data_IF_006596848740
#
_entry.id   IF_006596848740
#
_cell.length_a   1.000
_cell.length_b   1.000
_cell.length_c   1.000
_cell.angle_alpha   90.00
_cell.angle_beta   90.00
_cell.angle_gamma   90.00
#
_symmetry.space_group_name_H-M   'P 1'
#
loop_
_entity.id
_entity.type
_entity.pdbx_description
1 polymer ?
#
# COMPACT_ATOMS: atom_id res chain seq x y z
N UNK A 1 -8.13 -77.92 5.10
CA UNK A 1 -9.63 -78.68 5.17
C UNK A 1 -10.57 -78.04 5.65
N UNK A 2 -11.88 -77.79 5.23
CA UNK A 2 -12.22 -77.99 4.36
C UNK A 2 -12.82 -76.26 3.62
N UNK A 3 -13.38 -76.79 2.46
CA UNK A 3 -13.74 -75.82 1.59
C UNK A 3 -15.42 -75.66 1.84
N UNK A 4 -16.64 -74.39 1.23
CA UNK A 4 -17.74 -74.48 1.23
C UNK A 4 -17.75 -73.59 0.26
N UNK A 5 -18.42 -74.11 -1.01
CA UNK A 5 -19.09 -73.36 -1.80
C UNK A 5 -20.47 -72.95 -1.87
N UNK A 6 -20.79 -71.86 -2.14
CA UNK A 6 -22.30 -71.41 -2.36
C UNK A 6 -22.71 -70.44 -3.57
N UNK A 7 -22.88 -70.73 -4.56
CA UNK A 7 -24.27 -70.53 -5.06
C UNK A 7 -24.02 -69.39 -5.86
N UNK A 8 -24.60 -68.67 -6.77
CA UNK A 8 -25.46 -67.32 -7.67
C UNK A 8 -26.63 -67.47 -7.08
N UNK A 9 -27.13 -66.33 -7.01
CA UNK A 9 -28.52 -66.02 -7.09
C UNK A 9 -28.29 -64.97 -8.01
N UNK A 10 -29.13 -65.42 -9.50
CA UNK A 10 -29.23 -63.83 -10.34
C UNK A 10 -30.79 -62.89 -9.76
N UNK A 11 -30.46 -61.60 -9.62
CA UNK A 11 -31.84 -61.05 -9.69
C UNK A 11 -31.85 -60.43 -10.63
N UNK A 12 -32.12 -60.03 -11.55
CA UNK A 12 -32.60 -59.51 -12.90
C UNK A 12 -33.10 -57.95 -12.38
N UNK A 13 -32.83 -56.43 -12.57
CA UNK A 13 -32.87 -55.37 -12.56
C UNK A 13 -33.50 -54.71 -14.04
N UNK A 14 -34.52 -54.26 -13.72
CA UNK A 14 -35.34 -53.85 -15.08
C UNK A 14 -34.88 -52.60 -15.32
N UNK A 15 -34.16 -51.89 -16.19
CA UNK A 15 -33.93 -50.58 -16.45
C UNK A 15 -34.43 -49.41 -17.03
N UNK A 16 -35.12 -48.71 -16.01
CA UNK A 16 -35.58 -47.78 -16.66
C UNK A 16 -35.32 -46.31 -17.21
N UNK A 17 -34.71 -46.49 -18.56
CA UNK A 17 -34.04 -45.45 -18.97
C UNK A 17 -35.03 -44.02 -18.87
N UNK A 18 -34.68 -42.63 -17.98
CA UNK A 18 -35.14 -41.72 -18.32
C UNK A 18 -34.33 -40.57 -18.83
N UNK A 19 -34.72 -40.27 -19.73
CA UNK A 19 -33.76 -38.93 -20.51
C UNK A 19 -33.47 -38.17 -19.91
N UNK A 20 -31.87 -37.66 -19.62
CA UNK A 20 -31.52 -36.53 -19.17
C UNK A 20 -31.41 -35.54 -20.79
N UNK A 21 -31.72 -34.85 -20.30
CA UNK A 21 -32.12 -33.28 -20.88
C UNK A 21 -30.67 -32.98 -20.46
N UNK A 22 -29.26 -32.83 -21.25
CA UNK A 22 -28.91 -32.19 -20.59
C UNK A 22 -28.65 -30.98 -21.42
N UNK A 23 -29.20 -29.73 -20.71
CA UNK A 23 -28.91 -28.47 -20.97
C UNK A 23 -27.36 -28.13 -20.65
N UNK A 24 -26.39 -27.77 -21.29
CA UNK A 24 -24.66 -27.74 -21.38
C UNK A 24 -25.02 -26.43 -21.30
N UNK A 25 -24.81 -25.44 -20.36
CA UNK A 25 -24.86 -24.20 -19.80
C UNK A 25 -22.82 -24.56 -19.68
N UNK A 26 -22.01 -23.73 -20.67
CA UNK A 26 -20.66 -24.05 -19.98
C UNK A 26 -20.46 -22.52 -19.10
N UNK A 27 -20.62 -23.32 -17.48
CA UNK A 27 -20.06 -22.72 -16.82
C UNK A 27 -18.62 -21.65 -16.65
N UNK A 28 -18.80 -20.72 -17.44
CA UNK A 28 -17.35 -19.53 -17.08
C UNK A 28 -17.33 -19.70 -15.58
N UNK A 29 -16.18 -19.87 -14.85
CA UNK A 29 -16.15 -19.83 -13.49
C UNK A 29 -15.56 -18.16 -12.90
N UNK A 30 -16.26 -17.42 -13.86
CA UNK A 30 -16.54 -16.05 -12.97
C UNK A 30 -17.65 -15.83 -12.22
N UNK A 31 -17.20 -15.90 -10.81
CA UNK A 31 -18.33 -15.38 -10.12
C UNK A 31 -19.66 -14.19 -10.52
N UNK A 32 -21.01 -14.15 -10.77
CA UNK A 32 -21.75 -12.84 -10.75
C UNK A 32 -20.87 -11.71 -10.27
N UNK A 33 -20.77 -10.83 -10.71
CA UNK A 33 -20.53 -9.13 -10.64
C UNK A 33 -21.90 -8.42 -10.46
N UNK A 34 -23.00 -8.66 -10.60
CA UNK A 34 -24.07 -9.08 -9.98
C UNK A 34 -24.11 -8.59 -8.41
N UNK A 35 -23.99 -7.11 -8.50
CA UNK A 35 -24.65 -6.83 -6.69
C UNK A 35 -25.89 -5.81 -6.40
N UNK A 36 -27.14 -6.13 -7.50
CA UNK A 36 -28.46 -5.40 -7.36
C UNK A 36 -28.96 -6.20 -6.39
N UNK A 37 -29.97 -5.66 -5.98
CA UNK A 37 -30.77 -6.35 -4.99
C UNK A 37 -31.29 -5.68 -3.71
N UNK A 38 -31.44 -6.45 -2.95
CA UNK A 38 -32.09 -5.71 -1.43
C UNK A 38 -30.86 -6.28 -0.44
N UNK A 39 -30.71 -4.66 0.20
CA UNK A 39 -29.35 -4.84 1.32
C UNK A 39 -29.84 -5.18 2.35
N UNK A 40 -29.51 -7.07 2.66
CA UNK A 40 -29.78 -7.32 3.71
C UNK A 40 -29.09 -8.67 3.93
N UNK A 41 -29.31 -9.26 5.14
CA UNK A 41 -28.55 -10.84 5.44
C UNK A 41 -27.40 -10.43 6.23
N UNK A 42 -26.61 -11.83 6.77
CA UNK A 42 -25.45 -11.54 7.99
C UNK A 42 -24.11 -11.63 6.48
N UNK A 43 -23.99 -10.61 6.99
CA UNK A 43 -22.26 -10.25 6.21
C UNK A 43 -20.95 -10.51 7.40
N UNK A 44 -19.63 -11.04 6.88
CA UNK A 44 -18.27 -10.52 7.89
C UNK A 44 -17.91 -9.48 7.02
N UNK A 45 -17.07 -8.62 7.95
CA UNK A 45 -16.27 -7.98 7.79
C UNK A 45 -14.71 -7.98 9.01
N UNK A 46 -13.77 -8.07 8.24
CA UNK A 46 -12.72 -8.33 8.41
C UNK A 46 -11.51 -7.07 8.66
N UNK A 47 -10.72 -6.92 9.18
CA UNK A 47 -9.80 -6.08 9.75
C UNK A 47 -8.51 -6.31 10.09
N UNK A 48 -7.71 -5.55 10.51
CA UNK A 48 -6.24 -6.19 10.97
C UNK A 48 -5.45 -5.26 12.06
N UNK A 49 -5.29 -5.52 13.46
CA UNK A 49 -4.89 -4.20 13.81
C UNK A 49 -5.97 -2.92 14.64
N UNK A 50 -7.08 -3.56 14.35
CA UNK A 50 -8.06 -2.18 14.41
C UNK A 50 -8.80 -2.04 15.61
N UNK A 51 -9.56 -3.45 16.19
CA UNK A 51 -9.78 -3.43 17.39
C UNK A 51 -9.71 -2.67 19.11
N UNK A 52 -8.21 -2.70 19.08
CA UNK A 52 -7.61 -2.43 20.23
C UNK A 52 -7.75 -1.28 20.57
N UNK A 53 -7.68 -0.60 19.70
CA UNK A 53 -7.55 0.79 19.61
C UNK A 53 -8.97 2.04 19.06
N UNK A 54 -9.76 0.91 18.22
CA UNK A 54 -10.89 1.95 17.62
C UNK A 54 -12.20 0.78 17.56
N UNK A 55 -12.50 0.07 19.22
CA UNK A 55 -13.58 -0.96 19.13
C UNK A 55 -14.67 0.12 18.86
N UNK A 56 -14.89 0.43 20.14
CA UNK A 56 -16.11 1.73 20.12
C UNK A 56 -16.47 2.59 19.09
N UNK A 57 -15.56 2.65 18.21
CA UNK A 57 -15.75 3.47 16.40
C UNK A 57 -16.88 2.57 15.73
N UNK A 58 -16.24 1.30 15.44
CA UNK A 58 -16.80 0.66 14.40
C UNK A 58 -17.78 -0.62 14.89
N UNK A 59 -18.19 -0.51 15.92
CA UNK A 59 -19.14 -1.12 16.81
C UNK A 59 -20.29 -0.12 16.50
N UNK A 60 -20.15 1.01 17.05
CA UNK A 60 -21.11 2.51 16.63
C UNK A 60 -21.24 2.35 14.89
N UNK A 61 -20.50 2.29 14.20
CA UNK A 61 -20.59 2.43 12.32
C UNK A 61 -21.40 0.83 12.39
N UNK A 62 -20.94 -0.03 12.67
CA UNK A 62 -21.95 -1.34 12.50
C UNK A 62 -23.39 -1.02 13.08
N UNK A 63 -24.00 -0.27 14.23
CA UNK A 63 -24.99 -0.25 14.62
C UNK A 63 -25.71 0.53 14.44
N UNK A 64 -24.79 1.89 13.33
CA UNK A 64 -25.76 2.77 12.45
C UNK A 64 -26.28 2.35 11.21
N UNK A 65 -24.90 1.23 10.46
CA UNK A 65 -25.29 0.66 9.09
C UNK A 65 -26.61 -0.36 9.27
N UNK A 66 -26.69 -1.21 10.53
CA UNK A 66 -27.97 -2.04 10.79
C UNK A 66 -29.12 -1.18 11.10
N UNK A 67 -29.06 -0.41 11.42
CA UNK A 67 -30.06 0.39 11.79
C UNK A 67 -30.64 1.44 10.41
N UNK A 68 -29.20 1.75 9.42
CA UNK A 68 -30.45 2.08 8.05
C UNK A 68 -30.54 1.26 7.56
N UNK A 69 -30.29 -0.32 7.47
CA UNK A 69 -30.31 -1.67 6.53
C UNK A 69 -30.85 -2.12 7.46
N UNK A 70 -32.09 -2.41 8.06
CA UNK A 70 -33.10 -3.21 8.76
C UNK A 70 -33.37 -4.96 7.62
N UNK A 71 -32.87 -5.82 8.68
CA UNK A 71 -32.44 -7.48 8.26
C UNK A 71 -30.99 -7.44 8.06
N UNK A 72 -30.05 -6.27 8.01
CA UNK A 72 -28.50 -6.75 8.03
C UNK A 72 -28.07 -6.95 9.33
N UNK A 73 -26.76 -8.17 9.55
CA UNK A 73 -25.72 -8.29 10.32
C UNK A 73 -24.87 -8.17 10.18
N UNK A 74 -24.18 -7.31 10.78
CA UNK A 74 -22.26 -7.39 10.63
C UNK A 74 -21.35 -7.96 11.58
N UNK A 75 -20.86 -9.21 11.17
CA UNK A 75 -20.16 -9.80 12.09
C UNK A 75 -18.79 -9.01 12.11
N UNK A 76 -18.15 -8.15 12.80
CA UNK A 76 -16.68 -7.84 12.71
C UNK A 76 -15.80 -9.02 13.47
N UNK A 77 -14.93 -9.67 12.27
CA UNK A 77 -13.67 -10.05 13.01
C UNK A 77 -12.46 -9.35 12.64
N UNK A 78 -11.31 -8.96 13.89
CA UNK A 78 -10.46 -8.13 13.71
C UNK A 78 -9.17 -9.34 13.66
N UNK A 79 -7.92 -9.02 13.08
CA UNK A 79 -6.80 -10.01 13.10
C UNK A 79 -5.55 -9.61 13.40
N UNK A 80 -4.41 -9.81 14.19
CA UNK A 80 -3.43 -9.59 14.46
C UNK A 80 -2.41 -8.96 12.84
N UNK A 81 -1.85 -8.17 13.19
CA UNK A 81 -1.05 -7.64 11.72
C UNK A 81 -0.04 -8.73 11.32
N UNK A 82 0.86 -9.35 12.58
CA UNK A 82 1.29 -10.28 12.12
C UNK A 82 0.76 -11.55 11.31
N UNK A 83 0.90 -11.97 10.90
CA UNK A 83 0.15 -13.54 9.66
C UNK A 83 -0.54 -12.99 9.21
N UNK A 84 -1.34 -11.62 8.65
CA UNK A 84 -2.62 -11.35 8.34
C UNK A 84 -2.81 -11.83 6.69
N UNK A 85 -1.50 -11.54 5.75
CA UNK A 85 -1.25 -12.21 4.50
C UNK A 85 -1.67 -13.20 4.21
N UNK A 86 -0.89 -14.26 5.71
CA UNK A 86 -0.71 -15.86 5.37
C UNK A 86 -2.34 -16.13 5.69
N UNK A 87 -3.23 -15.67 6.36
CA UNK A 87 -4.69 -15.96 6.79
C UNK A 87 -5.46 -15.87 5.91
N UNK A 88 -5.21 -14.63 5.62
CA UNK A 88 -6.04 -14.19 3.56
C UNK A 88 -5.56 -15.20 2.93
N UNK A 89 -5.16 -15.44 2.88
CA UNK A 89 -4.12 -16.83 1.51
C UNK A 89 -4.70 -18.07 2.28
N UNK A 90 -4.92 -18.00 3.18
CA UNK A 90 -5.63 -19.96 4.01
C UNK A 90 -7.20 -19.26 3.79
N UNK A 91 -7.48 -18.52 4.28
CA UNK A 91 -9.13 -18.30 3.59
C UNK A 91 -9.69 -18.38 2.39
N UNK A 92 -8.56 -17.55 1.53
CA UNK A 92 -9.53 -18.14 0.29
C UNK A 92 -8.95 -19.68 -0.21
N UNK A 93 -8.32 -19.48 0.16
CA UNK A 93 -7.99 -21.36 -0.38
C UNK A 93 -8.57 -22.40 0.58
N UNK A 94 -9.16 -22.01 1.85
CA UNK A 94 -10.23 -22.71 2.30
C UNK A 94 -11.70 -22.59 1.87
N UNK A 95 -12.34 -21.45 1.27
CA UNK A 95 -13.50 -20.58 0.80
C UNK A 95 -13.96 -20.14 1.97
N UNK A 96 -13.63 -20.19 2.83
CA UNK A 96 -13.88 -18.75 4.19
C UNK A 96 -13.55 -17.77 4.21
N UNK A 97 -12.78 -17.30 3.51
CA UNK A 97 -12.98 -15.55 3.14
C UNK A 97 -13.99 -15.19 3.45
N UNK A 98 -14.08 -13.66 4.35
CA UNK A 98 -14.79 -12.94 4.70
C UNK A 98 -15.58 -12.21 3.62
N UNK A 99 -16.61 -11.99 3.42
CA UNK A 99 -17.91 -10.41 2.58
C UNK A 99 -16.77 -9.70 2.10
N UNK A 100 -16.31 -8.46 3.59
CA UNK A 100 -15.61 -7.82 2.81
C UNK A 100 -14.54 -7.85 4.16
N UNK A 101 -13.27 -7.39 3.08
CA UNK A 101 -11.69 -8.05 3.98
C UNK A 101 -10.95 -6.47 3.55
N UNK A 102 -10.30 -6.28 4.55
CA UNK A 102 -9.65 -4.74 4.77
C UNK A 102 -7.99 -5.20 3.92
N UNK A 103 -7.34 -5.09 3.13
CA UNK A 103 -6.43 -5.25 2.24
C UNK A 103 -5.79 -3.92 1.53
N UNK A 104 -4.16 -4.12 1.53
CA UNK A 104 -3.59 -3.39 0.64
C UNK A 104 -3.34 -3.68 -0.78
N UNK A 105 -3.32 -3.12 -1.76
CA UNK A 105 -3.29 -3.52 -3.29
C UNK A 105 -2.40 -4.52 -3.63
N UNK A 106 -1.11 -4.63 -3.36
CA UNK A 106 -0.48 -5.99 -3.10
C UNK A 106 -1.52 -7.64 -2.52
N UNK A 107 -2.27 -7.71 -1.50
CA UNK A 107 -3.12 -8.94 -1.20
C UNK A 107 -4.67 -8.66 -2.17
N UNK A 108 -4.68 -7.72 -2.85
CA UNK A 108 -6.32 -8.07 -3.70
C UNK A 108 -5.83 -8.73 -4.91
N UNK A 109 -4.15 -8.48 -5.78
CA UNK A 109 -4.09 -8.78 -6.71
C UNK A 109 -3.71 -10.56 -6.69
N UNK A 110 -3.27 -11.27 -5.81
CA UNK A 110 -3.78 -12.73 -5.91
C UNK A 110 -5.56 -12.87 -5.97
N UNK A 111 -5.83 -12.34 -5.15
CA UNK A 111 -7.04 -12.69 -4.64
C UNK A 111 -8.07 -12.27 -6.03
N UNK A 112 -8.15 -11.12 -6.93
CA UNK A 112 -8.69 -10.86 -7.99
C UNK A 112 -8.05 -11.85 -9.22
N UNK A 113 -6.85 -12.31 -9.45
CA UNK A 113 -6.72 -13.38 -10.02
C UNK A 113 -7.13 -14.59 -10.20
N UNK A 114 -7.42 -14.76 -8.81
CA UNK A 114 -8.20 -16.13 -8.48
C UNK A 114 -9.87 -16.13 -8.27
N UNK A 115 -10.56 -14.80 -8.97
CA UNK A 115 -11.52 -14.70 -9.40
C UNK A 115 -12.45 -14.69 -7.77
N UNK A 116 -11.74 -14.13 -6.61
CA UNK A 116 -11.97 -13.71 -5.49
C UNK A 116 -13.26 -12.40 -4.96
N UNK A 117 -11.93 -11.48 -5.79
CA UNK A 117 -12.10 -10.19 -5.74
C UNK A 117 -13.18 -9.38 -6.38
N UNK A 118 -14.37 -8.59 -6.20
CA UNK A 118 -15.30 -8.50 -7.01
C UNK A 118 -14.91 -7.16 -8.04
N UNK A 119 -15.34 -7.54 -9.13
CA UNK A 119 -14.81 -5.86 -10.18
C UNK A 119 -15.77 -5.13 -9.80
N UNK A 120 -15.36 -3.84 -9.31
CA UNK A 120 -16.09 -2.88 -8.39
C UNK A 120 -16.86 -1.97 -9.50
N UNK A 121 -15.59 -1.67 -10.90
CA UNK A 121 -16.29 -0.87 -12.00
C UNK A 121 -17.43 -1.13 -12.82
N UNK A 122 -17.82 -2.61 -12.71
CA UNK A 122 -19.37 -3.52 -12.76
C UNK A 122 -20.15 -3.22 -11.72
N UNK A 123 -19.87 -3.60 -10.42
CA UNK A 123 -20.34 -3.92 -9.45
C UNK A 123 -20.76 -2.57 -8.24
N UNK A 124 -20.29 -1.23 -8.65
CA UNK A 124 -20.36 -0.08 -8.08
C UNK A 124 -19.45 1.17 -8.91
N UNK A 125 -19.31 0.97 -9.79
CA UNK A 125 -18.59 1.97 -11.01
C UNK A 125 -19.44 3.18 -10.59
N UNK A 126 -20.63 3.60 -10.28
CA UNK A 126 -21.54 4.67 -9.81
C UNK A 126 -20.88 5.35 -8.52
N UNK A 127 -19.92 4.75 -7.73
CA UNK A 127 -18.82 5.13 -6.69
C UNK A 127 -17.67 5.77 -7.16
N UNK A 128 -17.20 5.43 -8.59
CA UNK A 128 -15.96 6.07 -8.49
C UNK A 128 -15.12 7.52 -8.50
N UNK A 129 -16.20 8.22 -8.69
CA UNK A 129 -16.26 9.82 -8.49
C UNK A 129 -16.27 10.03 -7.05
N UNK A 130 -16.79 9.68 -6.14
CA UNK A 130 -16.46 9.88 -4.84
C UNK A 130 -15.04 9.58 -4.37
N UNK A 131 -14.45 9.09 -5.08
CA UNK A 131 -12.68 8.93 -4.58
C UNK A 131 -11.98 9.73 -5.09
N UNK A 132 -10.18 10.02 -4.99
CA UNK A 132 -9.57 10.75 -5.51
C UNK A 132 -8.50 9.29 -6.69
N UNK A 133 -9.00 10.08 -7.74
CA UNK A 133 -8.56 9.44 -9.18
C UNK A 133 -7.91 8.21 -8.62
N UNK A 134 -6.09 8.59 -8.12
CA UNK A 134 -5.41 7.99 -8.00
C UNK A 134 -5.57 6.99 -7.15
N UNK A 135 -6.30 6.90 -5.67
CA UNK A 135 -6.88 6.17 -4.80
C UNK A 135 -7.56 4.95 -5.58
N UNK A 136 -8.37 5.06 -6.33
CA UNK A 136 -9.36 4.48 -6.81
C UNK A 136 -8.67 3.71 -8.11
N UNK A 137 -7.62 4.15 -8.87
CA UNK A 137 -6.26 3.45 -9.14
C UNK A 137 -5.81 2.71 -8.97
N UNK A 138 -5.27 2.62 -7.90
CA UNK A 138 -4.44 1.97 -7.11
C UNK A 138 -4.58 0.70 -6.80
N UNK A 139 -5.92 -0.02 -6.63
CA UNK A 139 -6.17 -0.92 -6.11
C UNK A 139 -6.85 -2.03 -8.04
N UNK A 140 -6.48 -1.13 -9.06
CA UNK A 140 -6.39 -1.73 -10.48
C UNK A 140 -5.43 -2.96 -10.87
N UNK A 141 -5.43 -3.94 -11.13
CA UNK A 141 -4.24 -5.05 -11.43
C UNK A 141 -3.84 -4.80 -12.84
N UNK A 142 -2.56 -4.68 -13.72
CA UNK A 142 -2.16 -4.73 -14.72
C UNK A 142 -2.39 -5.94 -15.46
N UNK A 143 -2.70 -6.12 -16.70
CA UNK A 143 -3.48 -6.92 -17.27
C UNK A 143 -4.97 -7.76 -16.51
N UNK A 144 -5.60 -7.00 -16.25
CA UNK A 144 -7.22 -6.87 -15.46
C UNK A 144 -7.48 -5.81 -15.79
N UNK A 145 -9.03 -6.23 -16.40
CA UNK A 145 -10.07 -4.91 -16.44
C UNK A 145 -10.69 -4.90 -14.91
N UNK A 146 -11.13 -3.08 -14.31
CA UNK A 146 -11.67 -3.16 -13.13
C UNK A 146 -10.85 -2.82 -12.19
N UNK A 147 -11.82 -2.33 -10.98
CA UNK A 147 -11.14 -1.90 -9.72
C UNK A 147 -11.52 -3.11 -8.61
N UNK A 148 -10.48 -3.53 -7.57
CA UNK A 148 -10.79 -4.69 -6.79
C UNK A 148 -11.40 -4.43 -5.88
N UNK A 149 -10.70 -3.06 -5.26
CA UNK A 149 -11.69 -2.81 -3.82
C UNK A 149 -11.54 -1.32 -3.57
N UNK A 150 -12.65 -0.92 -2.75
CA UNK A 150 -13.19 0.50 -2.46
C UNK A 150 -12.07 0.86 -2.04
N UNK A 151 -11.41 2.22 -2.13
CA UNK A 151 -10.23 2.71 -1.39
C UNK A 151 -10.78 3.08 0.23
N UNK A 152 -10.11 2.99 0.96
CA UNK A 152 -10.42 3.25 2.27
C UNK A 152 -9.99 4.93 2.94
N UNK A 153 -8.18 4.34 3.63
CA UNK A 153 -7.35 5.36 3.66
C UNK A 153 -6.33 5.27 3.01
N UNK A 154 -5.77 6.66 3.29
CA UNK A 154 -4.40 6.96 2.63
C UNK A 154 -3.35 7.01 3.60
N UNK A 155 -2.09 6.93 3.70
CA UNK A 155 -1.01 7.45 4.73
C UNK A 155 -0.13 7.79 3.48
N UNK A 156 1.09 8.93 4.04
CA UNK A 156 1.63 9.85 3.41
C UNK A 156 2.34 10.26 4.54
N UNK A 157 3.96 11.45 4.73
CA UNK A 157 4.06 11.37 5.33
C UNK A 157 5.06 12.79 4.78
N UNK A 158 5.45 14.01 5.56
CA UNK A 158 6.51 14.52 4.33
C UNK A 158 7.91 14.28 5.57
N UNK A 159 8.94 15.04 4.44
CA UNK A 159 10.31 15.11 4.62
C UNK A 159 10.61 15.84 5.87
N UNK A 160 11.32 15.97 7.00
CA UNK A 160 11.91 16.73 7.52
C UNK A 160 13.10 16.50 7.66
N UNK A 161 13.41 17.68 7.53
CA UNK A 161 14.99 18.24 7.70
C UNK A 161 15.56 19.04 8.64
N UNK A 162 17.14 19.17 8.73
CA UNK A 162 17.89 19.62 10.47
C UNK A 162 18.39 21.23 9.37
N UNK A 163 17.66 22.05 9.62
CA UNK A 163 18.13 23.66 9.54
C UNK A 163 19.56 23.77 9.72
N UNK A 164 19.55 23.68 11.13
CA UNK A 164 21.33 23.80 11.54
C UNK A 164 22.14 23.15 10.66
N UNK A 165 21.91 22.08 10.16
CA UNK A 165 22.74 21.14 9.43
C UNK A 165 23.03 21.61 8.07
N UNK A 166 21.65 22.04 7.10
CA UNK A 166 21.62 22.87 5.92
C UNK A 166 22.56 23.62 6.62
N UNK A 167 22.23 25.32 7.42
CA UNK A 167 22.85 26.10 7.31
C UNK A 167 24.55 25.86 6.95
N UNK A 168 25.04 25.00 8.12
CA UNK A 168 26.68 25.01 8.14
C UNK A 168 27.03 24.56 6.36
N UNK A 169 26.11 23.78 5.98
CA UNK A 169 26.79 23.36 4.84
C UNK A 169 26.84 24.48 4.01
N UNK A 170 26.49 25.52 4.51
CA UNK A 170 25.96 26.87 3.23
C UNK A 170 24.82 26.72 2.23
N UNK A 171 23.77 26.04 2.78
CA UNK A 171 22.48 26.01 2.41
C UNK A 171 21.60 26.89 2.80
N UNK A 172 20.88 26.99 2.06
CA UNK A 172 19.36 28.24 2.82
C UNK A 172 18.95 27.31 3.37
N UNK A 173 18.63 27.32 4.91
CA UNK A 173 17.75 26.29 5.79
C UNK A 173 16.14 26.89 5.59
N UNK A 174 16.14 28.11 4.53
CA UNK A 174 14.53 27.95 3.95
C UNK A 174 14.47 27.39 2.99
N UNK A 175 14.95 26.60 2.55
CA UNK A 175 14.71 26.24 0.88
C UNK A 175 15.17 24.84 0.86
N UNK A 176 14.63 24.81 1.32
CA UNK A 176 15.06 22.89 1.14
C UNK A 176 14.79 22.12 0.05
N UNK A 177 15.93 21.19 -0.05
CA UNK A 177 15.55 20.15 -1.93
C UNK A 177 14.09 19.83 -1.51
N UNK A 178 13.63 19.71 -3.01
CA UNK A 178 12.60 19.71 -3.45
C UNK A 178 12.34 18.21 -4.92
N UNK A 179 13.87 18.09 -5.30
CA UNK A 179 13.80 17.26 -6.53
C UNK A 179 14.81 16.16 -6.41
N UNK A 180 15.03 15.25 -7.10
CA UNK A 180 16.13 14.40 -6.32
C UNK A 180 17.49 15.08 -6.68
N UNK A 181 17.83 15.77 -7.84
CA UNK A 181 19.14 15.91 -8.21
C UNK A 181 19.41 17.39 -7.07
N UNK A 182 18.56 18.18 -6.69
CA UNK A 182 18.77 18.93 -5.39
C UNK A 182 18.89 18.43 -4.03
N UNK A 183 18.47 17.12 -3.86
CA UNK A 183 18.83 16.47 -2.87
C UNK A 183 20.02 15.87 -2.78
N UNK A 184 20.73 15.32 -4.16
CA UNK A 184 22.18 14.83 -4.14
C UNK A 184 22.80 15.65 -4.27
N UNK A 185 22.56 17.10 -4.72
CA UNK A 185 23.51 17.88 -4.64
C UNK A 185 23.87 18.73 -3.07
N UNK A 186 22.60 18.87 -2.75
CA UNK A 186 22.60 19.06 -0.97
C UNK A 186 23.32 18.01 -0.02
N UNK A 187 23.35 16.88 -0.48
CA UNK A 187 24.15 15.69 0.38
C UNK A 187 25.76 15.91 -0.02
N UNK A 188 26.19 15.85 -0.99
CA UNK A 188 27.39 16.43 -1.34
C UNK A 188 28.07 17.50 -0.79
N UNK A 189 27.32 18.47 -0.45
CA UNK A 189 27.70 19.60 0.17
C UNK A 189 27.73 19.26 1.49
N UNK A 190 26.75 18.84 2.21
CA UNK A 190 26.54 18.45 3.51
C UNK A 190 27.78 17.69 3.94
N UNK A 191 27.94 16.31 3.40
CA UNK A 191 29.04 15.81 3.54
C UNK A 191 30.34 16.06 3.48
N UNK A 192 30.77 17.25 2.49
CA UNK A 192 32.17 17.64 2.29
C UNK A 192 32.37 19.09 3.55
N UNK A 193 30.95 19.43 3.84
CA UNK A 193 31.33 20.06 4.96
C UNK A 193 31.88 19.83 6.38
N UNK A 194 31.09 18.44 6.34
CA UNK A 194 31.30 17.57 7.76
C UNK A 194 32.28 16.31 7.36
N UNK A 195 32.82 16.10 6.70
CA UNK A 195 34.04 15.30 6.31
C UNK A 195 33.49 13.58 6.40
N UNK A 196 31.99 13.80 5.84
CA UNK A 196 31.21 12.54 5.92
C UNK A 196 30.71 11.96 7.47
N UNK A 197 30.90 12.55 8.38
CA UNK A 197 30.37 12.72 9.20
C UNK A 197 28.64 12.80 9.63
N UNK A 198 28.35 13.50 8.67
CA UNK A 198 26.68 13.69 8.54
C UNK A 198 26.30 12.88 7.07
N UNK A 199 25.10 12.21 7.01
CA UNK A 199 24.61 11.83 5.76
C UNK A 199 23.49 12.35 5.57
N UNK A 200 22.91 12.95 4.54
CA UNK A 200 22.04 13.51 3.89
C UNK A 200 21.01 12.69 4.03
N UNK A 201 21.00 11.59 3.90
CA UNK A 201 19.57 10.34 3.51
C UNK A 201 20.12 8.54 4.35
N UNK A 202 19.48 8.50 5.25
CA UNK A 202 19.75 7.13 5.57
C UNK A 202 19.62 6.03 4.84
N UNK A 203 18.67 5.79 3.94
CA UNK A 203 18.04 4.33 2.98
C UNK A 203 18.76 4.16 2.14
N UNK A 204 18.78 2.93 1.03
CA UNK A 204 18.92 2.88 -0.42
C UNK A 204 17.55 3.09 -0.80
N UNK A 205 18.03 3.95 -2.34
CA UNK A 205 16.60 3.80 -3.23
C UNK A 205 15.72 2.46 -3.06
N UNK A 206 14.28 2.21 -2.92
CA UNK A 206 12.83 1.52 -3.22
C UNK A 206 12.51 1.71 -4.25
N UNK A 207 11.74 1.08 -4.55
CA UNK A 207 11.19 0.63 -5.50
C UNK A 207 9.87 2.64 -5.96
N UNK A 208 9.49 3.32 -5.13
CA UNK A 208 9.21 4.45 -5.04
C UNK A 208 9.65 5.36 -4.92
N UNK A 209 10.92 5.10 -4.75
CA UNK A 209 12.02 6.09 -5.16
C UNK A 209 12.12 6.32 -6.57
N UNK A 210 12.34 5.35 -7.32
CA UNK A 210 12.50 4.58 -8.58
C UNK A 210 11.44 5.55 -9.73
N UNK A 211 10.03 4.60 -9.15
CA UNK A 211 9.19 5.67 -9.67
C UNK A 211 8.92 7.63 -9.60
N UNK A 212 9.57 8.14 -8.21
CA UNK A 212 9.18 8.95 -7.94
C UNK A 212 10.63 9.55 -8.51
N UNK A 213 11.87 9.32 -8.54
CA UNK A 213 12.56 9.67 -9.68
C UNK A 213 12.16 9.76 -11.13
N UNK A 214 11.52 8.92 -11.83
CA UNK A 214 10.42 8.60 -13.01
C UNK A 214 11.21 7.49 -14.16
N UNK A 215 11.65 6.69 -12.93
CA UNK A 215 12.20 5.51 -14.35
C UNK A 215 10.25 4.37 -14.29
N UNK A 216 10.37 4.26 -15.65
CA UNK A 216 9.18 3.28 -15.68
C UNK A 216 9.51 1.96 -14.65
N UNK A 217 8.49 1.95 -13.75
CA UNK A 217 8.39 0.73 -12.69
C UNK A 217 7.99 -0.59 -13.65
N UNK A 218 7.08 -0.69 -14.60
CA UNK A 218 6.54 -1.99 -15.26
C UNK A 218 6.44 -1.12 -16.59
N UNK A 219 6.32 -2.43 -17.74
CA UNK A 219 6.17 -2.55 -19.30
C UNK A 219 4.81 -2.12 -19.43
N UNK A 220 4.37 -1.70 -20.32
CA UNK A 220 3.17 -0.83 -20.56
C UNK A 220 1.73 -1.78 -19.95
N UNK A 221 2.28 -2.92 -20.65
CA UNK A 221 0.97 -4.43 -20.53
C UNK A 221 1.32 -4.93 -18.69
N UNK A 222 2.01 -4.23 -17.98
CA UNK A 222 2.18 -4.93 -17.10
C UNK A 222 2.72 -6.64 -16.28
N UNK A 223 3.59 -6.38 -17.93
CA UNK A 223 3.52 -8.56 -17.72
C UNK A 223 5.11 -8.34 -17.63
N UNK A 224 5.86 -7.43 -16.84
CA UNK A 224 7.12 -7.44 -16.19
C UNK A 224 7.59 -5.99 -16.02
N UNK A 225 8.49 -5.93 -15.00
CA UNK A 225 9.51 -4.92 -14.35
C UNK A 225 10.16 -4.32 -15.60
N UNK A 226 10.36 -2.98 -15.61
CA UNK A 226 11.17 -1.82 -16.40
C UNK A 226 11.88 -0.97 -15.65
N UNK A 227 11.91 -1.08 -14.24
CA UNK A 227 13.14 -0.26 -13.85
C UNK A 227 14.10 -0.22 -13.74
N UNK A 228 14.69 -0.75 -14.76
CA UNK A 228 15.96 -1.05 -14.69
C UNK A 228 16.37 0.32 -16.19
N UNK A 229 15.71 0.95 -16.78
CA UNK A 229 15.52 2.18 -17.75
C UNK A 229 16.54 2.83 -17.21
N UNK A 230 16.77 3.94 -18.69
CA UNK A 230 18.02 4.94 -18.08
C UNK A 230 17.64 6.10 -17.02
N UNK A 231 16.87 5.99 -16.80
CA UNK A 231 16.32 6.92 -15.43
C UNK A 231 16.05 5.80 -14.15
N UNK A 232 16.32 4.59 -14.30
CA UNK A 232 16.61 3.73 -13.04
C UNK A 232 18.21 3.85 -12.84
N UNK A 233 18.87 3.32 -13.47
CA UNK A 233 20.45 3.49 -13.81
C UNK A 233 20.79 4.41 -13.43
N UNK A 234 19.90 6.03 -13.85
CA UNK A 234 21.23 7.22 -13.35
C UNK A 234 20.53 7.53 -11.67
N UNK A 235 19.50 7.60 -10.98
CA UNK A 235 19.11 7.05 -9.64
C UNK A 235 20.12 6.34 -9.33
N UNK A 236 20.12 4.90 -9.36
CA UNK A 236 21.09 4.14 -8.74
C UNK A 236 23.28 4.54 -8.99
N UNK A 237 23.08 5.30 -10.12
CA UNK A 237 24.79 5.90 -10.20
C UNK A 237 24.51 6.87 -9.43
N UNK A 238 23.57 8.06 -9.15
CA UNK A 238 23.73 9.16 -8.32
C UNK A 238 23.55 8.42 -6.56
N UNK A 239 23.09 7.51 -6.35
CA UNK A 239 22.72 6.68 -5.16
C UNK A 239 24.50 6.36 -4.87
N UNK A 240 25.12 5.46 -5.66
CA UNK A 240 26.65 5.21 -5.61
C UNK A 240 27.51 6.72 -5.49
N UNK A 241 27.24 7.33 -5.91
CA UNK A 241 28.21 8.29 -5.96
C UNK A 241 28.13 9.13 -4.72
N UNK A 242 26.80 9.41 -4.00
CA UNK A 242 26.80 9.57 -2.27
C UNK A 242 27.44 8.87 -1.18
N UNK A 243 27.12 7.34 -2.23
CA UNK A 243 28.25 6.17 -0.91
C UNK A 243 29.06 6.39 -1.08
N UNK A 244 29.70 6.82 -1.94
CA UNK A 244 31.59 7.13 -2.24
C UNK A 244 31.70 7.83 -1.38
N UNK A 245 31.22 9.06 -1.46
CA UNK A 245 31.36 10.04 -0.95
C UNK A 245 30.97 10.19 0.53
N UNK A 246 30.36 9.06 1.06
CA UNK A 246 30.06 8.96 2.63
C UNK A 246 28.83 10.13 2.44
N UNK A 247 27.55 10.64 1.87
CA UNK A 247 26.77 11.39 2.03
C UNK A 247 25.63 10.32 1.86
N UNK A 248 25.80 9.42 1.75
CA UNK A 248 25.24 8.33 2.44
C UNK A 248 24.86 7.46 3.49
N UNK A 249 24.24 7.29 4.63
CA UNK A 249 24.31 6.55 5.70
C UNK A 249 25.81 5.31 5.59
N UNK A 250 26.72 5.26 6.46
CA UNK A 250 26.77 3.73 6.12
C UNK A 250 26.66 2.43 6.51
N UNK A 251 25.20 2.48 7.06
CA UNK A 251 24.55 1.73 7.75
C UNK A 251 23.14 1.89 6.81
N UNK A 252 23.31 2.03 5.61
CA UNK A 252 21.92 2.58 5.07
C UNK A 252 21.31 1.37 4.32
N UNK A 253 22.31 0.34 4.15
CA UNK A 253 21.97 -1.42 2.91
C UNK A 253 21.01 -2.33 4.31
N UNK A 254 21.53 -1.72 5.32
CA UNK A 254 20.50 -2.27 6.51
C UNK A 254 19.40 -1.61 7.55
N UNK A 255 19.47 -0.25 6.92
CA UNK A 255 18.36 0.65 7.69
C UNK A 255 17.36 0.26 7.87
N UNK A 256 16.66 0.39 9.13
CA UNK A 256 14.99 0.06 9.59
C UNK A 256 14.59 1.53 9.63
N UNK A 257 13.34 2.06 9.51
CA UNK A 257 12.39 3.05 9.69
C UNK A 257 12.85 3.86 11.27
N UNK A 258 13.09 2.86 12.33
CA UNK A 258 13.50 3.01 13.71
C UNK A 258 14.68 3.42 14.27
N UNK A 259 16.05 2.79 13.06
CA UNK A 259 17.39 2.89 13.07
C UNK A 259 17.39 4.64 12.41
N UNK A 260 16.96 5.28 11.71
CA UNK A 260 16.65 5.98 10.36
C UNK A 260 16.08 7.44 11.59
N UNK A 261 15.28 6.97 11.80
CA UNK A 261 14.76 7.98 13.37
C UNK A 261 15.74 8.18 14.16
N UNK A 262 16.23 7.22 14.95
CA UNK A 262 17.33 7.64 15.61
C UNK A 262 18.51 8.16 15.03
N UNK A 263 18.89 8.06 14.09
CA UNK A 263 20.07 9.45 13.27
C UNK A 263 19.24 10.72 12.99
N UNK A 264 18.51 10.74 12.91
CA UNK A 264 18.17 11.71 12.85
C UNK A 264 18.17 12.78 13.85
N UNK A 265 17.63 12.61 15.26
CA UNK A 265 17.55 12.87 16.56
C UNK A 265 18.90 13.14 16.90
N UNK A 266 19.95 12.03 16.68
CA UNK A 266 21.62 12.64 17.06
C UNK A 266 22.16 13.29 16.13
N UNK A 267 21.37 13.56 15.02
CA UNK A 267 22.04 14.90 14.07
C UNK A 267 22.76 14.25 13.22
N UNK A 268 23.35 12.82 13.12
CA UNK A 268 23.98 12.18 12.09
C UNK A 268 23.44 11.99 10.65
N UNK A 269 22.14 12.34 10.57
CA UNK A 269 21.66 12.52 9.18
C UNK A 269 20.87 13.19 9.32
N UNK A 270 20.82 14.02 7.86
CA UNK A 270 20.32 15.43 8.34
C UNK A 270 18.81 15.48 7.33
N UNK A 271 18.07 14.51 6.81
CA UNK A 271 16.73 14.69 6.37
C UNK A 271 15.87 13.32 6.69
N UNK A 272 15.05 13.25 7.20
CA UNK A 272 14.20 11.89 7.43
C UNK A 272 12.86 11.97 7.41
N UNK A 273 12.10 10.84 6.65
CA UNK A 273 10.63 10.76 6.72
C UNK A 273 10.09 10.72 7.93
N UNK A 274 8.80 11.44 8.10
CA UNK A 274 8.11 11.69 9.12
C UNK A 274 6.65 11.52 9.62
N UNK A 275 6.43 11.73 10.84
CA UNK A 275 4.58 11.81 11.12
C UNK A 275 4.56 12.82 12.12
N UNK A 276 3.67 13.54 12.41
CA UNK A 276 3.05 14.00 13.52
C UNK A 276 3.66 13.43 14.95
N UNK A 277 3.69 12.01 14.91
CA UNK A 277 4.03 11.33 16.19
C UNK A 277 5.84 11.62 16.08
N UNK A 278 6.28 11.44 15.13
CA UNK A 278 7.80 11.58 15.23
C UNK A 278 8.15 13.31 15.53
N UNK A 279 7.36 14.12 15.19
CA UNK A 279 7.13 15.33 15.39
C UNK A 279 7.58 15.50 17.09
N UNK A 280 6.50 15.24 17.47
CA UNK A 280 6.04 15.27 19.56
C UNK A 280 7.11 14.47 19.49
N UNK A 281 7.69 13.22 19.77
CA UNK A 281 8.86 12.92 20.34
C UNK A 281 10.16 13.62 20.36
N UNK A 282 10.37 14.31 18.87
CA UNK A 282 11.39 15.05 19.03
C UNK A 282 11.90 16.13 19.27
N UNK A 283 10.25 16.65 19.95
CA UNK A 283 10.13 18.11 20.84
C UNK A 283 10.33 17.58 22.49
N UNK A 284 10.00 16.10 22.67
CA UNK A 284 10.72 15.54 23.96
C UNK A 284 11.99 14.96 24.20
N UNK A 285 12.40 14.71 23.38
CA UNK A 285 13.50 13.56 23.14
C UNK A 285 15.07 14.72 23.10
N UNK A 286 14.98 15.39 22.01
CA UNK A 286 15.42 16.14 21.11
C UNK A 286 15.15 18.15 21.12
N UNK A 287 14.91 18.64 22.45
CA UNK A 287 14.55 19.76 22.29
C UNK A 287 15.27 21.04 21.22
N UNK A 288 16.51 20.83 21.59
CA UNK A 288 17.37 21.59 20.58
C UNK A 288 17.53 21.05 18.89
N UNK A 289 17.14 20.10 18.80
CA UNK A 289 16.74 19.52 17.39
C UNK A 289 15.47 20.02 16.99
N UNK A 290 14.88 19.79 17.58
CA UNK A 290 12.81 20.31 17.35
C UNK A 290 12.77 21.92 16.74
N UNK A 291 13.54 22.84 17.75
CA UNK A 291 13.61 24.41 16.95
C UNK A 291 14.44 24.29 16.09
N UNK A 292 14.94 23.19 14.90
CA UNK A 292 15.75 23.49 13.70
C UNK A 292 14.92 22.38 12.76
N UNK A 293 14.21 21.95 13.41
CA UNK A 293 13.23 21.17 12.25
C UNK A 293 12.18 21.99 11.22
N UNK A 294 12.83 21.88 10.16
CA UNK A 294 11.86 22.28 9.00
C UNK A 294 11.02 21.05 8.02
N UNK A 295 9.81 21.22 7.59
CA UNK A 295 9.14 20.47 7.47
C UNK A 295 8.87 20.67 5.86
N UNK A 296 9.37 19.55 4.82
CA UNK A 296 8.96 19.22 3.09
C UNK A 296 7.78 18.57 2.92
N UNK A 297 7.83 18.78 1.66
CA UNK A 297 7.18 17.75 1.06
C UNK A 297 7.81 16.61 0.81
N UNK A 298 7.64 15.02 0.23
CA UNK A 298 8.85 14.24 -0.36
C UNK A 298 9.02 14.44 -1.25
N UNK A 299 10.68 13.90 -1.46
CA UNK A 299 10.94 14.29 -2.67
C UNK A 299 10.59 13.84 -4.45
N UNK A 300 10.50 14.34 -5.32
CA UNK A 300 9.92 13.92 -6.16
C UNK A 300 11.06 14.74 -7.77
N UNK A 301 10.90 13.82 -9.15
CA UNK A 301 11.10 14.63 -9.67
C UNK A 301 10.29 14.28 -11.07
N UNK A 302 9.22 13.60 -10.55
CA UNK A 302 8.01 13.91 -11.60
C UNK A 302 6.91 14.77 -11.00
N UNK A 303 6.79 15.67 -10.01
CA UNK A 303 5.95 16.42 -9.52
C UNK A 303 4.81 15.61 -8.54
N UNK A 304 4.86 14.23 -8.61
CA UNK A 304 3.36 13.74 -8.04
C UNK A 304 4.83 12.76 -6.23
N UNK A 305 4.29 12.97 -5.65
CA UNK A 305 4.36 11.90 -4.35
C UNK A 305 3.75 10.80 -4.24
N UNK A 306 4.67 10.56 -3.31
CA UNK A 306 4.12 8.79 -2.89
C UNK A 306 3.19 8.81 -1.65
N UNK A 307 2.08 7.92 -2.16
CA UNK A 307 0.90 7.81 -0.90
C UNK A 307 0.88 6.32 -0.86
N UNK A 308 0.41 5.80 0.18
CA UNK A 308 -0.02 4.63 0.59
C UNK A 308 -1.28 4.01 0.83
N UNK A 309 -2.55 3.28 0.04
CA UNK A 309 -3.87 2.96 -0.29
C UNK A 309 -3.78 2.02 1.42
N UNK A 310 -4.91 2.01 1.49
CA UNK A 310 -5.43 0.86 2.19
C UNK A 310 -7.35 0.87 1.51
N UNK A 311 -7.98 -0.69 1.57
CA UNK A 311 -9.04 -0.55 0.57
C UNK A 311 -9.85 -1.65 1.61
N UNK A 312 -11.10 -1.74 1.21
CA UNK A 312 -12.05 -2.17 1.40
C UNK A 312 -12.36 -3.29 0.23
N UNK A 313 -11.72 -4.79 0.04
CA UNK A 313 -12.26 -5.61 -1.16
C UNK A 313 -13.53 -6.26 -0.80
N UNK A 314 -14.47 -6.45 -1.62
CA UNK A 314 -16.06 -7.53 -1.44
C UNK A 314 -15.46 -8.61 -2.07
N UNK A 315 -15.82 -9.40 -1.10
CA UNK A 315 -15.70 -10.91 -1.51
C UNK A 315 -16.64 -11.76 -3.09
N UNK A 316 -15.93 -12.14 -4.10
CA UNK A 316 -17.20 -11.81 -5.34
C UNK A 316 -17.60 -13.56 -5.13
N UNK A 317 -17.70 -14.13 -4.31
CA UNK A 317 -18.26 -15.48 -3.99
C UNK A 317 -19.82 -15.14 -2.93
N UNK A 318 -19.34 -14.03 -2.30
CA UNK A 318 -20.00 -13.64 -0.91
C UNK A 318 -21.97 -13.78 -1.75
N UNK A 319 -22.73 -14.48 -0.71
CA UNK A 319 -24.06 -14.89 -0.91
C UNK A 319 -24.45 -13.47 -0.82
N UNK A 320 -24.23 -12.49 -0.11
CA UNK A 320 -24.85 -11.38 0.51
C UNK A 320 -23.92 -10.19 -0.31
N UNK A 321 -23.48 -10.30 -1.34
CA UNK A 321 -23.21 -8.91 -2.63
C UNK A 321 -23.80 -7.58 -2.39
N UNK A 322 -24.91 -7.82 -2.24
CA UNK A 322 -25.75 -6.09 -2.29
C UNK A 322 -25.33 -5.13 -0.95
N UNK A 323 -25.69 -6.33 0.31
CA UNK A 323 -25.15 -5.87 1.57
C UNK A 323 -23.68 -5.81 1.68
N UNK A 324 -22.99 -6.66 1.30
CA UNK A 324 -21.36 -6.36 1.60
C UNK A 324 -20.73 -5.35 0.78
N UNK A 325 -21.56 -4.81 -0.50
CA UNK A 325 -20.88 -3.69 -1.32
C UNK A 325 -21.38 -2.24 -0.64
N UNK A 326 -22.54 -2.50 -0.08
CA UNK A 326 -23.34 -1.51 0.66
C UNK A 326 -22.30 -0.95 2.10
N UNK A 327 -22.22 -2.29 2.59
CA UNK A 327 -21.12 -1.90 3.36
C UNK A 327 -19.45 -1.43 3.30
N UNK A 328 -19.30 -1.88 2.20
CA UNK A 328 -17.70 -1.61 2.38
C UNK A 328 -18.01 -0.04 1.34
N UNK A 329 -19.08 0.26 0.91
CA UNK A 329 -18.74 2.10 0.69
C UNK A 329 -19.42 2.98 1.85
N UNK A 330 -20.64 2.25 2.51
CA UNK A 330 -20.80 3.29 3.46
C UNK A 330 -19.78 3.48 4.65
N UNK A 331 -18.81 2.43 4.85
CA UNK A 331 -17.35 2.59 5.79
C UNK A 331 -16.35 3.47 4.69
N UNK A 332 -16.36 3.26 3.36
CA UNK A 332 -15.69 4.15 3.19
C UNK A 332 -16.10 5.58 2.15
N UNK A 333 -17.25 5.85 2.78
CA UNK A 333 -18.19 7.19 1.91
C UNK A 333 -16.69 8.23 2.94
N UNK A 334 -17.45 9.40 1.92
CA UNK A 334 -16.46 10.53 2.62
C UNK A 334 -16.99 11.20 4.65
N UNK A 335 -18.40 10.63 4.98
CA UNK A 335 -18.63 10.81 6.27
C UNK A 335 -17.90 10.34 7.09
N UNK A 336 -17.57 8.91 6.67
CA UNK A 336 -17.12 8.24 7.87
C UNK A 336 -15.59 7.91 7.63
N UNK A 337 -15.63 8.14 6.69
CA UNK A 337 -13.45 8.29 6.28
C UNK A 337 -13.42 9.72 7.21
N UNK A 338 -14.05 10.83 7.49
CA UNK A 338 -13.52 11.75 7.76
C UNK A 338 -13.87 11.76 9.35
N UNK A 339 -15.36 10.88 9.62
CA UNK A 339 -15.08 10.44 11.35
C UNK A 339 -13.74 9.62 11.94
N UNK A 340 -13.65 8.77 10.93
CA UNK A 340 -12.14 8.01 11.23
C UNK A 340 -10.93 8.79 11.31
N UNK A 341 -10.39 9.86 10.15
CA UNK A 341 -9.45 10.58 10.34
C UNK A 341 -9.24 11.44 11.13
N UNK A 342 -10.09 12.05 11.86
CA UNK A 342 -10.16 12.89 12.98
C UNK A 342 -9.98 12.24 14.69
N UNK A 343 -10.05 10.50 14.47
CA UNK A 343 -9.31 9.71 15.61
C UNK A 343 -8.15 9.37 15.31
N UNK A 344 -7.62 9.34 14.25
CA UNK A 344 -6.04 8.80 13.82
C UNK A 344 -5.75 9.47 12.24
N UNK A 345 -4.01 9.35 13.07
CA UNK A 345 -3.32 10.46 11.55
C UNK A 345 -3.23 9.70 10.66
N UNK A 346 -4.72 9.39 9.88
CA UNK A 346 -4.38 8.94 8.46
C UNK A 346 -5.75 10.33 7.72
N UNK A 347 -5.43 9.75 5.84
CA UNK A 347 -6.71 10.66 5.27
C UNK A 347 -7.18 10.15 4.74
N UNK A 348 -8.39 10.39 4.18
CA UNK A 348 -9.47 10.06 3.37
C UNK A 348 -9.26 10.03 2.18
N UNK A 349 -10.08 8.98 1.39
CA UNK A 349 -9.39 8.77 0.37
C UNK A 349 -10.63 9.26 -0.92
N UNK A 350 -11.33 9.87 -0.45
CA UNK A 350 -12.64 10.17 -0.84
C UNK A 350 -12.26 11.71 -1.37
N UNK A 351 -12.63 12.37 -2.79
CA UNK A 351 -12.48 13.60 -3.05
C UNK A 351 -13.70 14.65 -2.51
N UNK A 352 -12.81 15.60 -2.15
CA UNK A 352 -13.14 16.63 -1.16
C UNK A 352 -13.03 16.89 -0.61
N UNK A 353 -13.25 15.98 0.33
CA UNK A 353 -12.53 15.36 1.71
C UNK A 353 -11.29 15.99 2.28
N UNK A 354 -10.50 16.09 1.22
CA UNK A 354 -8.56 16.83 1.84
C UNK A 354 -9.15 18.37 1.58
N UNK A 355 -10.00 18.93 1.10
CA UNK A 355 -10.44 20.20 1.05
C UNK A 355 -11.55 20.92 2.46
N UNK A 356 -11.53 19.68 3.08
CA UNK A 356 -12.22 19.75 4.79
C UNK A 356 -11.22 20.92 5.58
N UNK A 357 -11.53 22.12 6.30
CA UNK A 357 -11.28 23.05 7.19
C UNK A 357 -10.11 21.74 8.28
N UNK A 358 -10.47 21.05 8.64
CA UNK A 358 -9.35 19.90 8.92
C UNK A 358 -8.14 19.80 8.65
N UNK A 359 -8.17 19.33 7.22
CA UNK A 359 -6.99 19.21 6.59
C UNK A 359 -6.26 20.54 5.68
N UNK A 360 -7.28 21.42 5.92
CA UNK A 360 -6.51 22.53 5.03
C UNK A 360 -6.03 24.01 6.13
N UNK A 361 -6.57 23.91 7.44
CA UNK A 361 -6.05 25.33 8.15
C UNK A 361 -5.08 24.55 9.57
N UNK A 362 -4.34 25.45 9.99
CA UNK A 362 -3.23 24.80 10.56
C UNK A 362 -3.51 25.69 12.17
N UNK A 363 -3.61 25.58 12.95
CA UNK A 363 -3.91 26.30 14.70
C UNK A 363 -2.52 26.37 15.56
N UNK A 364 -1.12 26.18 14.70
CA UNK A 364 0.08 26.52 15.15
C UNK A 364 0.42 25.15 15.76
N UNK A 365 0.01 24.39 15.97
CA UNK A 365 0.63 22.85 16.43
C UNK A 365 1.82 22.26 15.65
N UNK A 366 2.27 21.28 15.85
CA UNK A 366 2.99 20.53 14.97
C UNK A 366 2.25 19.64 14.25
N UNK A 367 1.34 18.77 14.95
CA UNK A 367 0.25 18.13 13.93
C UNK A 367 -0.64 18.44 13.45
N UNK A 368 -1.05 19.56 13.12
CA UNK A 368 -1.56 20.43 11.99
C UNK A 368 -0.69 21.12 11.17
N UNK A 369 0.14 21.47 11.10
CA UNK A 369 1.40 21.66 10.05
C UNK A 369 1.63 20.53 9.49
N UNK A 370 1.82 19.15 9.70
CA UNK A 370 2.02 17.88 9.85
C UNK A 370 0.98 17.68 8.66
N UNK A 371 -0.14 17.31 8.86
CA UNK A 371 -1.64 17.18 8.53
C UNK A 371 -1.59 18.12 7.43
N UNK A 372 -1.83 19.49 7.28
CA UNK A 372 -1.81 20.26 6.48
C UNK A 372 -1.19 20.00 5.46
N UNK A 373 0.26 19.84 5.62
CA UNK A 373 1.18 19.63 4.30
C UNK A 373 0.68 18.45 4.05
N UNK A 374 1.06 17.18 4.11
CA UNK A 374 0.21 15.85 3.90
C UNK A 374 -1.00 16.00 3.18
N UNK A 375 -1.93 16.40 3.35
CA UNK A 375 -3.13 16.67 2.53
C UNK A 375 -3.15 17.29 1.51
N UNK A 376 -2.36 18.09 1.71
CA UNK A 376 -1.87 19.14 0.09
C UNK A 376 -1.25 18.19 -0.67
N UNK A 377 -0.23 17.40 -0.38
CA UNK A 377 0.47 16.39 -0.85
C UNK A 377 -0.15 16.00 -1.78
N UNK A 378 -1.21 14.80 -1.03
CA UNK A 378 -2.13 13.97 -1.62
C UNK A 378 -2.99 14.07 -2.25
N UNK A 379 -3.65 15.42 -2.91
CA UNK A 379 -4.15 15.78 -3.84
C UNK A 379 -3.92 15.35 -5.09
N UNK A 380 -2.47 14.87 -5.55
CA UNK A 380 -1.68 14.58 -6.64
C UNK A 380 -1.01 13.55 -6.51
N UNK A 381 -1.02 13.16 -5.22
CA UNK A 381 0.02 11.84 -4.97
C UNK A 381 -0.70 10.28 -5.93
N UNK A 382 -0.03 9.71 -5.85
CA UNK A 382 0.28 8.15 -7.10
C UNK A 382 0.45 7.31 -5.66
N UNK A 383 0.21 6.24 -5.72
CA UNK A 383 0.80 4.92 -5.34
C UNK A 383 1.93 4.38 -6.35
N UNK A 384 3.24 4.61 -5.99
CA UNK A 384 4.60 3.97 -6.93
C UNK A 384 4.63 2.75 -6.47
N UNK A 385 4.27 2.01 -5.93
CA UNK A 385 4.06 0.69 -5.64
C UNK A 385 3.41 -0.39 -6.70
N UNK A 386 4.33 -0.98 -7.22
CA UNK A 386 3.55 -1.58 -8.17
C UNK A 386 2.51 -2.57 -7.65
N UNK A 387 1.27 -2.88 -7.64
CA UNK A 387 0.71 -4.16 -7.20
C UNK A 387 1.44 -5.25 -7.07
N UNK A 388 1.42 -5.62 -8.08
CA UNK A 388 2.46 -7.07 -8.21
C UNK A 388 4.13 -6.96 -7.79
N UNK A 389 4.22 -6.12 -6.46
CA UNK A 389 5.84 -6.57 -5.97
C UNK A 389 5.66 -6.52 -4.91
N UNK A 390 5.99 -8.21 -4.72
CA UNK A 390 5.91 -8.67 -3.77
C UNK A 390 7.31 -8.25 -2.17
N UNK A 391 7.10 -8.52 -0.98
CA UNK A 391 8.22 -8.55 -0.29
C UNK A 391 9.46 -9.06 -0.58
N UNK A 392 9.12 -9.93 -1.24
CA UNK A 392 10.61 -10.94 -1.62
C UNK A 392 11.13 -10.13 -2.78
N UNK A 393 10.23 -10.16 -3.52
CA UNK A 393 10.96 -8.84 -5.11
C UNK A 393 11.35 -7.51 -4.79
N UNK A 394 11.08 -6.81 -2.95
CA UNK A 394 11.81 -5.37 -2.15
C UNK A 394 13.31 -5.86 -1.99
N UNK A 395 13.20 -7.24 -0.78
CA UNK A 395 14.31 -7.82 -0.95
C UNK A 395 15.38 -8.37 -2.21
N UNK A 396 14.96 -8.88 -3.10
CA UNK A 396 15.52 -9.01 -4.11
C UNK A 396 16.51 -7.67 -4.70
N UNK A 397 15.40 -6.51 -4.97
CA UNK A 397 15.73 -5.02 -5.34
C UNK A 397 17.04 -4.57 -4.66
N UNK A 398 16.74 -4.56 -3.20
CA UNK A 398 17.37 -4.51 -1.91
C UNK A 398 18.89 -4.94 -2.07
N UNK A 399 19.05 -6.02 -2.56
CA UNK A 399 20.06 -6.98 -2.44
C UNK A 399 21.55 -6.46 -3.81
N UNK A 400 20.62 -6.74 -5.02
CA UNK A 400 21.65 -5.93 -5.73
C UNK A 400 21.76 -4.38 -5.67
N UNK A 401 20.66 -3.94 -5.46
CA UNK A 401 21.24 -1.89 -4.72
C UNK A 401 22.58 -2.13 -4.31
N UNK A 402 22.62 -2.80 -3.11
CA UNK A 402 23.47 -3.00 -2.08
C UNK A 402 25.00 -3.68 -2.85
N UNK A 403 24.97 -4.58 -3.61
CA UNK A 403 25.94 -4.67 -4.82
C UNK A 403 26.61 -3.45 -5.15
N UNK A 404 25.76 -3.02 -6.10
CA UNK A 404 25.73 -1.98 -6.90
C UNK A 404 26.74 -0.61 -5.60
N UNK A 405 26.12 -0.12 -5.17
CA UNK A 405 27.20 0.93 -3.79
C UNK A 405 27.82 -0.11 -3.64
N UNK A 406 28.38 -1.24 -3.45
CA UNK A 406 29.75 -1.56 -2.74
C UNK A 406 30.60 -1.81 -3.92
N UNK A 407 30.48 -1.23 -5.07
CA UNK A 407 31.22 -1.77 -6.07
C UNK A 407 31.45 -3.36 -7.06
N UNK A 408 30.72 -3.80 -6.47
CA UNK A 408 30.65 -5.53 -6.73
C UNK A 408 29.81 -5.60 -7.98
N UNK A 409 29.18 -4.84 -8.80
CA UNK A 409 28.53 -4.68 -10.26
C UNK A 409 28.24 -2.86 -10.08
N UNK A 410 27.99 -2.90 -11.53
CA UNK A 410 28.09 -1.59 -12.08
C UNK A 410 26.24 -1.70 -11.93
N UNK A 411 25.72 -0.57 -12.01
CA UNK A 411 24.23 -0.37 -11.83
C UNK A 411 23.30 -0.74 -12.54
N UNK A 412 23.90 -0.38 -13.87
CA UNK A 412 23.04 -1.33 -14.61
C UNK A 412 22.62 -2.97 -14.67
N UNK A 413 24.04 -3.49 -14.42
CA UNK A 413 23.84 -5.03 -13.94
C UNK A 413 23.22 -5.50 -13.17
N UNK A 414 23.30 -4.47 -11.64
CA UNK A 414 22.65 -4.34 -10.50
C UNK A 414 20.64 -3.97 -11.13
N UNK A 415 20.38 -3.53 -11.53
CA UNK A 415 18.89 -3.66 -12.51
C UNK A 415 18.70 -4.59 -13.03
N UNK A 416 19.53 -5.28 -13.64
CA UNK A 416 19.27 -5.92 -14.90
C UNK A 416 18.94 -7.03 -13.80
N UNK A 417 20.19 -7.14 -12.98
CA UNK A 417 19.44 -8.65 -11.90
C UNK A 417 18.30 -8.47 -11.38
N UNK A 418 18.19 -7.50 -10.68
CA UNK A 418 17.03 -7.27 -9.88
C UNK A 418 15.69 -7.51 -10.65
N UNK A 419 15.76 -6.96 -11.88
CA UNK A 419 14.10 -6.77 -12.94
C UNK A 419 14.13 -8.44 -13.42
N UNK A 420 15.40 -8.91 -13.68
CA UNK A 420 15.06 -10.56 -13.83
C UNK A 420 14.80 -11.23 -12.64
N UNK A 421 15.12 -11.20 -11.27
CA UNK A 421 14.76 -11.85 -10.37
C UNK A 421 13.22 -11.71 -10.36
N UNK A 422 13.06 -10.02 -9.65
CA UNK A 422 11.25 -9.89 -9.82
C UNK A 422 10.24 -10.74 -11.03
N UNK A 423 10.86 -10.63 -12.51
CA UNK A 423 10.30 -11.40 -13.29
C UNK A 423 9.87 -12.66 -12.94
N UNK A 424 10.84 -13.33 -12.88
CA UNK A 424 10.80 -14.71 -12.29
C UNK A 424 9.74 -14.92 -11.17
N UNK A 425 9.94 -14.04 -10.37
CA UNK A 425 8.85 -14.02 -9.37
C UNK A 425 7.47 -13.77 -9.82
N UNK A 426 7.48 -12.73 -10.29
CA UNK A 426 5.82 -12.28 -10.84
C UNK A 426 5.40 -13.79 -11.86
N UNK A 427 6.25 -14.02 -12.80
CA UNK A 427 5.86 -15.33 -13.54
C UNK A 427 5.40 -16.61 -12.36
N UNK A 428 5.95 -16.46 -11.29
CA UNK A 428 5.26 -18.12 -10.13
C UNK A 428 4.34 -17.29 -8.94
N UNK A 429 3.82 -16.20 -9.43
CA UNK A 429 2.38 -15.80 -8.71
C UNK A 429 0.88 -15.87 -9.89
N UNK A 430 1.55 -16.12 -10.90
CA UNK A 430 0.68 -16.21 -11.84
C UNK A 430 0.03 -17.73 -11.97
#
# INVERSE_FOLDING_TARGET
MPTSRRTFAAAAVAALVLPLSACGSGGDGGGSTDASGKVEGDITFQTWNLRANFKDYFEGLIADFEKKYPGTHVKWVDQPGEGYADKISADAAGGTLPDVVNVSPDLVAPLAKAGLALDLDKAAGQYEKEYLEGAWASHRIPGMEGTYAFPWYLNTGPLFYNKSLFKKAGLDPEQPPKTYDEVFDAALKIAGKTDGEVATLANVPTIEDFGRYGASLMNKEGTAFAFNDAKGVELLTRYKELYDAKALDPQALTATPESTGKKFLTGAVAMNPGSALDLANFKKQAPSLYKNIGITDQITSTGHVNMYVMGLMVNAQSERKPAAVAFAHYVTDAEHQMSFAKKVAIFPSTAGSLDDPYFTKEDGTDETRVRVASAKSLKTAVDYTPVLFSEQMKTELRNEVAKALQGKQSPQEALDNAVKACDRLLQQQG
#
